data_IF_006883770011
#
_entry.id   IF_006883770011
#
_cell.length_a   1.000
_cell.length_b   1.000
_cell.length_c   1.000
_cell.angle_alpha   90.00
_cell.angle_beta   90.00
_cell.angle_gamma   90.00
#
_symmetry.space_group_name_H-M   'P 1'
#
loop_
_entity.id
_entity.type
_entity.pdbx_description
1 polymer ?
#
# COMPACT_ATOMS: atom_id res chain seq x y z
N UNK A 1 38.22 -28.70 25.01
CA UNK A 1 37.15 -27.90 25.12
C UNK A 1 36.07 -28.02 23.72
N UNK A 2 35.23 -29.19 23.83
CA UNK A 2 34.04 -29.72 22.89
C UNK A 2 33.09 -28.32 23.01
N UNK A 3 33.56 -27.73 21.40
CA UNK A 3 31.68 -26.72 21.82
C UNK A 3 30.56 -28.01 20.97
N UNK A 4 29.65 -27.65 21.86
CA UNK A 4 28.39 -28.78 21.69
C UNK A 4 27.48 -27.89 20.71
N UNK A 5 27.51 -28.48 19.77
CA UNK A 5 26.88 -27.91 18.24
C UNK A 5 25.45 -28.42 18.90
N UNK A 6 24.55 -27.46 18.91
CA UNK A 6 23.01 -27.78 18.95
C UNK A 6 22.34 -28.34 17.78
N UNK A 7 22.26 -29.84 17.65
CA UNK A 7 21.27 -30.41 16.34
C UNK A 7 19.63 -29.96 16.60
N UNK A 8 18.92 -28.87 15.12
CA UNK A 8 18.07 -28.27 15.29
C UNK A 8 17.20 -29.81 14.65
N UNK A 9 16.12 -30.37 15.55
CA UNK A 9 15.42 -30.97 14.87
C UNK A 9 13.97 -30.44 14.67
N UNK A 10 13.85 -30.22 13.53
CA UNK A 10 12.20 -29.95 12.51
C UNK A 10 11.89 -30.67 12.98
N UNK A 11 10.44 -30.59 13.89
CA UNK A 11 9.28 -31.25 13.70
C UNK A 11 8.47 -31.19 12.01
N UNK A 12 7.93 -31.85 11.35
CA UNK A 12 7.30 -31.83 10.09
C UNK A 12 6.01 -32.43 10.64
N UNK A 13 4.74 -31.13 10.37
CA UNK A 13 3.35 -32.18 10.18
C UNK A 13 3.01 -32.15 8.83
N UNK A 14 2.79 -33.42 8.89
CA UNK A 14 1.64 -34.36 7.76
C UNK A 14 0.81 -33.94 7.79
N UNK A 15 0.32 -33.39 6.46
CA UNK A 15 -1.21 -33.42 6.04
C UNK A 15 -1.52 -34.54 5.13
N UNK A 16 -2.02 -35.66 5.16
CA UNK A 16 -2.61 -36.72 4.61
C UNK A 16 -3.76 -36.27 3.31
N UNK A 17 -3.51 -36.48 2.14
CA UNK A 17 -4.47 -36.12 0.96
C UNK A 17 -5.36 -37.47 1.00
N UNK A 18 -6.68 -37.35 0.98
CA UNK A 18 -7.82 -37.91 0.22
C UNK A 18 -8.23 -37.06 -0.79
N UNK A 19 -8.01 -38.11 -2.09
CA UNK A 19 -8.62 -37.75 -3.42
C UNK A 19 -9.75 -38.71 -3.60
N UNK A 20 -11.29 -38.07 -4.50
CA UNK A 20 -11.92 -38.62 -5.56
C UNK A 20 -12.55 -37.22 -6.17
N UNK A 21 -12.63 -36.90 -7.69
CA UNK A 21 -13.60 -36.28 -8.73
C UNK A 21 -13.31 -35.47 -9.01
N UNK A 22 -12.80 -35.89 -10.57
CA UNK A 22 -12.78 -34.84 -11.37
C UNK A 22 -14.32 -34.45 -12.14
N UNK A 23 -14.29 -32.99 -12.25
CA UNK A 23 -14.93 -32.27 -13.34
C UNK A 23 -14.16 -31.08 -13.69
N UNK A 24 -13.68 -31.26 -15.21
CA UNK A 24 -13.05 -30.23 -16.12
C UNK A 24 -13.50 -28.94 -16.60
N UNK A 25 -13.55 -28.02 -15.25
CA UNK A 25 -14.39 -26.26 -15.68
C UNK A 25 -12.66 -25.14 -16.05
N UNK A 26 -12.59 -24.99 -17.11
CA UNK A 26 -11.50 -23.88 -17.57
C UNK A 26 -10.72 -22.77 -16.31
N UNK A 27 -9.77 -23.73 -16.09
CA UNK A 27 -9.15 -22.90 -14.89
C UNK A 27 -7.99 -21.68 -15.66
N UNK A 28 -9.03 -20.58 -15.42
CA UNK A 28 -8.14 -19.33 -15.59
C UNK A 28 -6.48 -19.28 -14.15
N UNK A 29 -5.38 -19.00 -14.48
CA UNK A 29 -4.45 -19.20 -13.58
C UNK A 29 -4.61 -18.35 -12.24
N UNK A 30 -4.96 -19.45 -11.06
CA UNK A 30 -5.05 -18.50 -9.99
C UNK A 30 -4.08 -17.26 -9.48
N UNK A 31 -5.12 -16.33 -9.02
CA UNK A 31 -4.81 -15.01 -8.17
C UNK A 31 -4.15 -15.81 -6.80
N UNK A 32 -2.80 -15.14 -6.93
CA UNK A 32 -2.15 -15.59 -5.18
C UNK A 32 -2.56 -15.07 -4.34
N UNK A 33 -2.96 -16.08 -3.67
CA UNK A 33 -3.32 -15.54 -1.76
C UNK A 33 -1.61 -15.37 -1.36
N UNK A 34 -1.86 -14.03 -0.31
CA UNK A 34 -0.95 -14.13 0.49
C UNK A 34 -0.53 -14.79 1.59
N UNK A 35 0.27 -16.53 1.01
CA UNK A 35 0.97 -17.30 1.97
C UNK A 35 2.02 -16.87 1.93
N UNK A 36 2.88 -15.94 2.39
CA UNK A 36 3.20 -16.09 3.90
C UNK A 36 4.39 -17.14 4.19
N UNK A 37 5.02 -17.99 3.32
CA UNK A 37 6.11 -18.89 3.51
C UNK A 37 7.29 -18.70 2.50
N UNK A 38 8.31 -18.87 3.09
CA UNK A 38 9.30 -18.84 2.83
C UNK A 38 10.14 -20.34 2.34
N UNK A 39 11.37 -20.55 1.78
CA UNK A 39 12.34 -21.88 1.65
C UNK A 39 13.76 -21.63 2.43
N UNK A 40 13.88 -23.20 2.99
CA UNK A 40 14.67 -23.11 4.16
C UNK A 40 15.38 -24.54 3.73
N UNK A 41 16.67 -24.84 4.62
CA UNK A 41 17.48 -26.07 4.57
C UNK A 41 17.70 -26.15 5.65
N UNK A 42 17.62 -27.51 5.77
CA UNK A 42 17.72 -28.36 7.32
C UNK A 42 18.83 -27.43 8.04
N UNK A 43 20.13 -26.99 7.42
CA UNK A 43 21.27 -26.74 8.39
C UNK A 43 21.73 -25.35 7.91
N UNK A 44 20.62 -24.29 6.97
CA UNK A 44 20.87 -23.35 6.80
C UNK A 44 20.80 -22.50 7.93
N UNK A 45 21.30 -21.35 7.66
CA UNK A 45 21.29 -19.88 8.62
C UNK A 45 20.17 -18.38 7.67
N UNK A 46 19.76 -19.05 6.62
CA UNK A 46 19.15 -17.99 5.83
C UNK A 46 17.89 -18.36 5.43
N UNK A 47 16.73 -18.15 5.40
CA UNK A 47 15.38 -17.88 4.84
C UNK A 47 15.34 -17.57 3.21
N UNK A 48 14.74 -17.67 2.12
CA UNK A 48 14.45 -17.65 0.71
C UNK A 48 13.41 -17.24 0.13
N UNK A 49 12.72 -16.42 -0.76
CA UNK A 49 11.34 -16.27 -1.05
C UNK A 49 11.17 -17.13 -1.99
N UNK A 50 12.11 -17.54 -3.10
CA UNK A 50 12.31 -18.33 -4.04
C UNK A 50 12.50 -19.73 -4.34
N UNK A 51 12.17 -20.88 -4.48
CA UNK A 51 12.83 -21.97 -4.37
C UNK A 51 13.64 -22.38 -5.35
N UNK A 52 13.65 -21.42 -6.82
CA UNK A 52 15.09 -21.83 -7.88
C UNK A 52 15.50 -20.80 -7.58
N UNK A 53 16.09 -19.91 -5.71
CA UNK A 53 17.27 -19.25 -5.99
C UNK A 53 18.37 -19.77 -5.88
N UNK A 54 19.29 -19.27 -6.70
CA UNK A 54 20.90 -19.84 -6.75
C UNK A 54 21.48 -20.31 -5.52
N UNK A 55 21.23 -19.76 -4.03
CA UNK A 55 21.46 -19.83 -2.82
C UNK A 55 21.25 -21.91 -2.54
N UNK A 56 20.12 -22.19 -3.02
CA UNK A 56 19.86 -23.42 -3.09
C UNK A 56 20.01 -24.47 -3.88
N UNK A 57 20.64 -24.01 -4.76
CA UNK A 57 21.08 -24.70 -5.72
C UNK A 57 22.07 -26.42 -5.41
N UNK A 58 22.82 -26.08 -3.97
CA UNK A 58 23.73 -27.14 -3.50
C UNK A 58 23.03 -27.51 -2.09
N UNK A 59 21.72 -27.56 -2.09
CA UNK A 59 21.23 -27.42 -0.79
C UNK A 59 20.59 -29.52 -1.67
N UNK A 60 20.63 -30.14 0.32
CA UNK A 60 20.49 -31.43 -0.46
C UNK A 60 18.48 -31.90 -0.37
N UNK A 61 18.48 -30.71 0.53
CA UNK A 61 16.48 -30.78 1.00
C UNK A 61 15.95 -29.33 1.00
N UNK A 62 15.27 -29.46 0.29
CA UNK A 62 14.55 -27.91 0.84
C UNK A 62 13.40 -27.79 1.34
N UNK A 63 13.13 -27.16 2.02
CA UNK A 63 11.69 -27.10 3.08
C UNK A 63 11.13 -25.65 2.98
N UNK A 64 9.68 -25.91 3.27
CA UNK A 64 8.84 -24.38 2.71
C UNK A 64 8.10 -24.68 4.32
N UNK A 65 8.58 -23.46 4.53
CA UNK A 65 7.99 -23.14 6.59
C UNK A 65 7.15 -21.80 6.28
N UNK A 66 6.50 -21.13 7.20
CA UNK A 66 5.72 -20.10 7.69
C UNK A 66 7.73 -18.99 7.18
N UNK A 67 6.93 -17.79 7.08
CA UNK A 67 8.06 -16.50 7.20
C UNK A 67 8.01 -16.40 8.91
N UNK A 68 7.14 -16.44 9.86
CA UNK A 68 7.27 -16.35 11.07
C UNK A 68 8.35 -17.47 11.84
N UNK A 69 7.53 -18.48 11.39
CA UNK A 69 8.52 -19.85 11.93
C UNK A 69 10.11 -19.65 11.63
N UNK A 70 10.58 -19.24 9.98
CA UNK A 70 12.20 -18.85 9.80
C UNK A 70 12.87 -17.81 10.72
N UNK A 71 11.84 -17.03 11.05
CA UNK A 71 12.53 -15.75 11.96
C UNK A 71 12.11 -15.84 13.52
N UNK A 72 10.90 -16.36 14.16
CA UNK A 72 11.70 -17.26 15.26
C UNK A 72 12.50 -18.23 15.35
N UNK A 73 13.02 -19.07 14.54
CA UNK A 73 14.02 -19.74 14.34
C UNK A 73 15.89 -19.16 13.98
N UNK A 74 15.35 -17.75 14.16
CA UNK A 74 17.07 -16.66 13.69
C UNK A 74 17.21 -16.84 12.14
N UNK A 75 16.82 -17.12 10.97
CA UNK A 75 16.91 -17.15 9.99
C UNK A 75 16.57 -16.28 9.46
N UNK A 76 17.44 -15.55 8.87
CA UNK A 76 17.68 -14.20 8.37
C UNK A 76 17.15 -14.32 6.31
N UNK A 77 17.36 -13.07 5.54
CA UNK A 77 17.07 -13.11 4.63
C UNK A 77 17.98 -13.58 3.82
N UNK A 78 18.70 -14.36 2.79
CA UNK A 78 19.73 -15.04 1.91
C UNK A 78 19.95 -13.63 1.28
N UNK A 79 21.58 -13.65 1.12
CA UNK A 79 22.01 -12.00 0.48
C UNK A 79 22.27 -12.45 -1.29
N UNK A 80 21.31 -13.91 -1.55
CA UNK A 80 21.35 -13.87 -3.18
C UNK A 80 19.59 -14.08 -3.53
N UNK A 81 19.17 -13.48 -2.18
CA UNK A 81 17.43 -13.02 -2.53
C UNK A 81 17.55 -11.55 -1.91
N UNK A 82 18.47 -10.93 -1.67
CA UNK A 82 18.35 -9.88 -1.46
C UNK A 82 19.20 -8.83 -2.70
N UNK A 83 17.66 -8.08 -3.67
CA UNK A 83 18.61 -7.58 -4.99
C UNK A 83 18.77 -5.88 -4.26
N UNK A 84 20.28 -5.84 -3.94
CA UNK A 84 20.33 -4.18 -4.22
C UNK A 84 20.62 -3.94 -5.35
N UNK A 85 19.95 -3.33 -6.12
CA UNK A 85 20.17 -2.68 -7.17
C UNK A 85 21.43 -2.54 -7.63
N UNK A 86 21.98 -3.28 -8.76
CA UNK A 86 23.06 -2.94 -9.22
C UNK A 86 23.89 -2.00 -9.62
N UNK A 87 23.94 -0.94 -9.33
CA UNK A 87 23.95 0.16 -10.22
C UNK A 87 25.45 -0.51 -10.81
N UNK A 88 24.41 -0.04 -12.59
CA UNK A 88 25.46 -0.13 -13.62
C UNK A 88 26.08 0.97 -13.62
N UNK A 89 27.68 1.34 -13.54
CA UNK A 89 28.74 2.00 -13.90
C UNK A 89 28.74 2.50 -15.39
N UNK A 90 27.15 3.53 -15.81
CA UNK A 90 27.38 3.33 -17.11
C UNK A 90 28.89 4.31 -17.74
N UNK A 91 29.59 3.73 -18.89
CA UNK A 91 31.22 4.56 -19.15
C UNK A 91 30.24 6.25 -19.28
N UNK A 92 30.42 7.25 -19.21
CA UNK A 92 30.23 8.51 -19.55
C UNK A 92 29.99 8.42 -21.20
N UNK A 93 28.96 8.51 -21.34
CA UNK A 93 28.50 9.23 -22.71
C UNK A 93 28.53 10.70 -22.60
N UNK A 94 29.08 11.56 -23.34
CA UNK A 94 29.15 13.21 -23.62
C UNK A 94 27.70 13.01 -23.97
N UNK A 95 26.67 12.78 -23.14
CA UNK A 95 25.24 13.82 -23.61
C UNK A 95 25.30 15.67 -23.62
N UNK A 96 25.32 15.68 -24.92
CA UNK A 96 24.99 17.23 -24.55
C UNK A 96 24.11 17.89 -24.23
N UNK A 97 24.27 18.79 -22.86
CA UNK A 97 23.46 19.47 -21.93
C UNK A 97 22.43 20.24 -22.61
N UNK A 98 20.85 19.06 -22.58
CA UNK A 98 19.80 19.34 -22.74
C UNK A 98 19.20 20.58 -21.61
N UNK A 99 18.71 21.99 -21.87
CA UNK A 99 18.37 22.70 -20.78
C UNK A 99 17.33 22.16 -19.70
N UNK A 100 17.62 21.27 -18.64
CA UNK A 100 16.93 21.41 -18.07
C UNK A 100 15.48 22.43 -17.66
N UNK A 101 14.77 22.24 -18.15
CA UNK A 101 13.18 23.68 -17.56
C UNK A 101 13.61 23.26 -16.13
N UNK A 102 13.56 23.01 -15.29
CA UNK A 102 13.72 23.19 -14.14
C UNK A 102 12.20 23.96 -13.69
N UNK A 103 10.56 22.74 -14.04
CA UNK A 103 9.34 23.46 -13.60
C UNK A 103 9.53 23.66 -11.87
N UNK A 104 9.90 25.15 -11.33
CA UNK A 104 9.97 25.14 -10.27
C UNK A 104 8.16 24.60 -9.78
N UNK A 105 7.85 23.46 -9.37
CA UNK A 105 6.53 23.21 -8.39
C UNK A 105 6.15 24.81 -7.64
N UNK A 106 5.21 25.04 -8.63
CA UNK A 106 4.25 26.17 -7.99
C UNK A 106 3.71 25.48 -6.57
N UNK A 107 4.52 26.55 -5.56
CA UNK A 107 3.77 26.50 -4.25
C UNK A 107 2.10 27.08 -4.49
N UNK A 108 1.45 25.87 -4.56
CA UNK A 108 0.03 26.79 -3.98
C UNK A 108 -0.10 26.82 -2.92
N UNK A 109 0.13 28.24 -2.56
CA UNK A 109 -0.55 28.44 -1.48
C UNK A 109 -2.19 28.27 -0.93
N UNK A 110 -2.67 27.18 -0.58
CA UNK A 110 -3.26 26.31 -0.38
C UNK A 110 -4.35 26.70 0.85
N UNK A 111 -5.42 27.44 0.81
CA UNK A 111 -6.35 28.19 2.25
C UNK A 111 -6.37 26.80 3.10
N UNK A 112 -5.61 26.91 4.40
CA UNK A 112 -6.45 25.66 5.45
C UNK A 112 -7.62 25.55 5.62
N UNK A 113 -8.72 24.86 5.91
CA UNK A 113 -9.71 24.38 6.77
C UNK A 113 -9.80 23.95 7.20
N UNK A 114 -10.83 23.61 8.37
CA UNK A 114 -10.54 22.99 9.59
C UNK A 114 -12.10 21.68 9.37
N UNK A 115 -11.81 20.72 9.47
CA UNK A 115 -12.78 19.68 9.30
C UNK A 115 -12.67 19.18 11.09
N UNK A 116 -13.54 19.77 11.92
CA UNK A 116 -13.76 19.75 13.44
C UNK A 116 -12.22 19.92 13.97
N UNK A 117 -11.48 19.26 14.17
CA UNK A 117 -10.23 19.99 15.28
C UNK A 117 -8.87 19.76 13.85
N UNK A 118 -9.62 18.73 13.14
CA UNK A 118 -8.70 18.51 11.99
C UNK A 118 -8.11 19.46 10.76
N UNK A 119 -6.90 20.09 10.19
CA UNK A 119 -6.63 21.10 9.51
C UNK A 119 -6.44 20.58 8.16
N UNK A 120 -7.37 20.59 7.19
CA UNK A 120 -6.97 20.44 5.67
C UNK A 120 -6.52 21.35 4.81
N UNK A 121 -5.71 21.28 4.06
CA UNK A 121 -5.20 22.08 2.80
C UNK A 121 -6.44 22.13 1.64
N UNK A 122 -6.77 23.03 1.51
CA UNK A 122 -7.57 23.00 0.04
C UNK A 122 -6.18 23.65 -1.10
N UNK A 123 -6.41 22.77 -2.37
CA UNK A 123 -5.37 22.89 -3.11
C UNK A 123 -6.25 23.48 -4.31
N UNK A 124 -5.49 23.59 -5.00
CA UNK A 124 -6.22 24.78 -6.63
C UNK A 124 -7.46 25.58 -6.83
N UNK A 125 -7.52 25.96 -5.99
CA UNK A 125 -9.14 26.70 -5.41
C UNK A 125 -9.92 25.77 -5.82
N UNK A 126 -9.68 24.23 -5.12
CA UNK A 126 -10.88 23.18 -5.04
C UNK A 126 -10.92 22.57 -6.27
N UNK A 127 -10.21 22.90 -6.99
CA UNK A 127 -10.50 22.16 -8.58
C UNK A 127 -9.49 20.98 -9.08
N UNK A 128 -10.05 19.86 -8.90
CA UNK A 128 -9.24 18.46 -9.34
C UNK A 128 -8.53 18.66 -10.49
N UNK A 129 -8.53 19.09 -11.62
CA UNK A 129 -7.70 19.54 -12.83
C UNK A 129 -8.31 18.05 -13.16
N UNK A 130 -9.00 17.73 -13.61
CA UNK A 130 -9.03 15.93 -14.47
C UNK A 130 -9.16 16.74 -15.65
N UNK A 131 -7.76 16.35 -16.66
CA UNK A 131 -8.33 16.33 -18.28
C UNK A 131 -9.76 15.85 -18.90
N UNK A 132 -10.27 15.96 -19.89
CA UNK A 132 -11.23 15.96 -20.80
C UNK A 132 -11.50 13.87 -20.52
N UNK A 133 -10.34 13.44 -21.23
CA UNK A 133 -9.62 12.04 -21.37
C UNK A 133 -10.04 11.05 -20.25
N UNK A 134 -9.47 11.60 -18.93
CA UNK A 134 -9.62 11.17 -17.71
C UNK A 134 -10.88 11.17 -17.11
N UNK A 135 -11.75 11.81 -17.53
CA UNK A 135 -13.20 11.98 -16.94
C UNK A 135 -14.02 11.24 -18.12
N UNK A 136 -13.73 10.79 -19.43
CA UNK A 136 -14.94 9.56 -20.13
C UNK A 136 -14.94 8.52 -19.57
N UNK A 137 -16.23 8.18 -19.50
CA UNK A 137 -16.88 6.88 -19.26
C UNK A 137 -17.09 6.01 -20.05
N UNK A 138 -16.30 6.01 -21.45
CA UNK A 138 -15.68 4.68 -22.28
C UNK A 138 -15.55 3.25 -21.68
N UNK A 139 -14.76 3.45 -20.62
CA UNK A 139 -14.36 2.37 -19.84
C UNK A 139 -15.25 1.80 -18.79
N UNK A 140 -16.04 2.54 -18.29
CA UNK A 140 -17.23 2.11 -17.26
C UNK A 140 -16.08 2.71 -15.98
N UNK A 141 -17.24 1.86 -15.30
CA UNK A 141 -16.57 2.01 -13.94
C UNK A 141 -14.78 0.90 -13.97
N UNK A 142 -13.99 1.70 -13.39
CA UNK A 142 -12.69 0.97 -12.99
C UNK A 142 -12.30 1.58 -11.57
N UNK A 143 -11.10 0.55 -11.33
CA UNK A 143 -9.95 1.30 -10.23
C UNK A 143 -8.47 0.40 -10.25
N UNK A 144 -7.85 1.39 -10.56
CA UNK A 144 -5.95 1.22 -10.88
C UNK A 144 -5.14 1.57 -9.83
N UNK A 145 -4.83 0.64 -8.99
CA UNK A 145 -3.26 0.73 -7.82
C UNK A 145 -2.15 1.03 -8.98
N UNK A 146 -1.32 1.99 -8.43
CA UNK A 146 0.24 2.19 -9.13
C UNK A 146 0.53 1.14 -8.20
N UNK A 147 1.62 0.70 -9.30
CA UNK A 147 2.18 -0.50 -8.28
C UNK A 147 3.46 0.22 -7.27
N UNK A 148 3.94 -0.54 -6.16
CA UNK A 148 4.80 0.28 -5.26
C UNK A 148 5.86 0.76 -5.89
N UNK A 149 6.45 1.45 -5.26
CA UNK A 149 7.66 2.44 -5.83
C UNK A 149 8.98 1.48 -5.20
N UNK A 150 10.06 1.68 -5.44
CA UNK A 150 11.33 1.30 -5.12
C UNK A 150 11.56 0.86 -3.70
N UNK A 151 10.77 2.10 -2.91
CA UNK A 151 10.90 1.86 -1.65
C UNK A 151 9.83 0.95 -0.88
N UNK A 152 9.15 -0.11 -1.73
CA UNK A 152 7.58 -1.22 -1.40
C UNK A 152 6.62 0.34 -1.01
N UNK A 153 6.59 1.60 -1.47
CA UNK A 153 5.21 2.24 -0.96
C UNK A 153 4.50 2.63 -2.21
N UNK A 154 3.19 2.61 -1.08
CA UNK A 154 2.39 2.53 -2.24
C UNK A 154 2.15 3.78 -2.63
N UNK A 155 1.59 4.21 -4.27
CA UNK A 155 1.60 4.98 -4.88
C UNK A 155 0.37 5.36 -5.44
N UNK A 156 0.22 6.24 -6.92
CA UNK A 156 -1.33 7.07 -7.08
C UNK A 156 -2.10 5.95 -7.10
N UNK A 157 -3.27 5.99 -6.55
CA UNK A 157 -4.77 4.97 -6.83
C UNK A 157 -5.87 6.22 -7.59
N UNK A 158 -5.96 5.17 -8.80
CA UNK A 158 -7.28 5.91 -9.56
C UNK A 158 -8.09 5.08 -9.34
N UNK A 159 -9.53 5.63 -9.88
CA UNK A 159 -10.66 4.83 -10.41
C UNK A 159 -11.64 6.12 -10.98
N UNK A 160 -12.12 5.55 -11.83
CA UNK A 160 -14.00 5.40 -12.34
C UNK A 160 -14.96 5.42 -11.56
N UNK A 161 -15.23 5.64 -9.88
CA UNK A 161 -15.83 5.15 -9.07
C UNK A 161 -17.36 5.01 -9.33
N UNK A 162 -17.97 3.90 -9.27
CA UNK A 162 -19.72 4.09 -10.06
C UNK A 162 -20.16 2.97 -8.56
N UNK A 163 -21.82 3.12 -7.98
CA UNK A 163 -22.52 2.28 -7.34
C UNK A 163 -21.94 0.46 -8.05
N UNK A 164 -21.98 0.20 -8.90
CA UNK A 164 -21.25 -1.24 -9.18
C UNK A 164 -20.21 -1.76 -8.84
N UNK A 165 -19.28 -0.89 -7.94
CA UNK A 165 -18.07 -1.28 -7.43
C UNK A 165 -17.73 -1.06 -5.72
N UNK A 166 -18.90 -0.71 -5.32
CA UNK A 166 -18.89 -0.98 -3.95
C UNK A 166 -19.48 -2.29 -3.28
N UNK A 167 -18.36 -3.03 -2.33
CA UNK A 167 -18.91 -3.80 -2.04
C UNK A 167 -20.11 -4.20 -1.86
N UNK A 168 -20.55 -5.53 -1.54
CA UNK A 168 -21.93 -5.72 -0.91
C UNK A 168 -21.73 -6.31 0.40
N UNK A 169 -20.61 -7.62 0.83
CA UNK A 169 -20.20 -8.54 1.40
C UNK A 169 -19.72 -7.12 2.86
N UNK A 170 -19.39 -7.66 3.83
CA UNK A 170 -18.45 -7.67 5.13
C UNK A 170 -16.89 -7.13 5.27
N UNK A 171 -16.21 -6.30 5.52
CA UNK A 171 -15.19 -5.63 5.25
C UNK A 171 -14.41 -6.87 6.56
N UNK A 172 -13.02 -7.66 5.69
CA UNK A 172 -12.42 -8.60 6.46
C UNK A 172 -11.34 -7.85 7.54
N UNK A 173 -10.91 -8.39 8.36
CA UNK A 173 -9.34 -7.53 9.17
C UNK A 173 -8.34 -6.98 8.24
N UNK A 174 -7.46 -6.12 8.63
CA UNK A 174 -6.85 -5.83 8.35
C UNK A 174 -5.36 -6.43 8.62
N UNK A 175 -4.45 -7.11 7.87
CA UNK A 175 -3.35 -8.07 8.53
C UNK A 175 -1.90 -7.33 7.93
N UNK A 176 -2.03 -6.69 6.45
CA UNK A 176 -0.62 -6.43 5.68
C UNK A 176 -0.53 -5.41 5.99
N UNK A 177 1.05 -4.77 6.38
CA UNK A 177 1.52 -3.75 7.41
C UNK A 177 2.61 -2.88 5.70
N UNK A 178 1.73 -1.61 5.85
CA UNK A 178 2.44 -0.78 4.57
C UNK A 178 3.95 -0.36 5.42
N UNK A 179 4.84 0.40 4.59
CA UNK A 179 5.94 0.44 5.04
C UNK A 179 5.39 1.68 6.28
N UNK A 180 6.78 1.93 7.10
CA UNK A 180 7.12 2.32 8.37
C UNK A 180 5.72 1.91 9.77
N UNK A 181 5.44 1.01 9.54
CA UNK A 181 4.41 0.16 10.14
C UNK A 181 4.96 0.33 12.01
N UNK A 182 4.97 1.35 12.26
CA UNK A 182 5.66 1.13 13.92
C UNK A 182 4.71 1.69 14.85
N UNK A 183 2.93 0.94 15.06
CA UNK A 183 2.47 1.25 15.96
C UNK A 183 2.29 1.39 17.30
N UNK A 184 1.83 2.19 17.73
CA UNK A 184 2.23 2.70 19.49
C UNK A 184 0.51 2.86 19.93
N UNK A 185 0.71 2.61 21.39
CA UNK A 185 -0.80 2.93 21.98
C UNK A 185 -0.94 4.07 22.18
N UNK A 186 -1.59 4.98 22.62
CA UNK A 186 -1.48 6.28 22.81
C UNK A 186 -2.60 6.43 23.25
N UNK A 187 -2.88 7.85 24.22
CA UNK A 187 -4.25 8.20 25.06
C UNK A 187 -5.47 7.34 24.65
N UNK A 188 -5.50 8.22 23.46
CA UNK A 188 -6.84 7.72 22.39
C UNK A 188 -6.91 6.56 21.55
N UNK A 189 -6.13 5.54 21.86
CA UNK A 189 -6.27 3.83 21.28
C UNK A 189 -4.88 4.10 20.73
N UNK A 190 -4.75 3.22 19.17
CA UNK A 190 -3.96 2.83 18.56
C UNK A 190 -3.30 4.31 17.73
N UNK A 191 -2.32 4.78 17.22
CA UNK A 191 -1.46 5.94 17.07
C UNK A 191 -2.19 5.30 15.24
N UNK A 192 -1.61 4.77 14.59
CA UNK A 192 -1.94 4.03 13.18
C UNK A 192 -2.75 3.43 13.02
N UNK A 193 -3.55 3.61 11.86
CA UNK A 193 -4.19 2.78 10.78
C UNK A 193 -3.56 2.29 9.58
N UNK A 194 -4.04 1.34 9.25
CA UNK A 194 -3.95 0.58 7.91
C UNK A 194 -4.96 1.42 6.95
N UNK A 195 -4.16 2.68 6.22
CA UNK A 195 -5.24 3.67 6.04
C UNK A 195 -5.17 3.63 4.32
N UNK A 196 -6.74 3.05 3.95
CA UNK A 196 -6.93 3.16 2.51
C UNK A 196 -6.93 4.08 1.95
N UNK A 197 -5.92 4.03 0.66
CA UNK A 197 -6.34 5.40 -0.64
C UNK A 197 -7.42 5.27 -1.42
N UNK A 198 -8.22 4.35 -1.38
CA UNK A 198 -9.12 4.23 -2.30
C UNK A 198 -10.07 3.01 -1.19
N UNK A 199 -11.03 3.69 -0.21
CA UNK A 199 -11.69 3.10 1.44
C UNK A 199 -12.55 1.94 0.40
N UNK A 200 -12.80 0.76 1.53
CA UNK A 200 -13.42 -0.23 1.18
C UNK A 200 -14.63 -0.28 0.38
N UNK A 201 -15.44 0.45 0.96
CA UNK A 201 -16.97 0.71 0.73
C UNK A 201 -16.87 1.27 -0.48
N UNK A 202 -15.64 1.69 -1.21
CA UNK A 202 -15.62 2.22 -2.78
C UNK A 202 -15.65 1.38 -3.76
N UNK A 203 -14.65 0.16 -2.91
CA UNK A 203 -13.98 -0.43 -4.34
C UNK A 203 -13.83 -2.27 -3.72
N UNK A 204 -14.16 -2.36 -2.95
CA UNK A 204 -14.00 -3.85 -2.01
C UNK A 204 -12.88 -3.83 -1.62
N UNK A 205 -11.33 -3.05 -1.95
CA UNK A 205 -9.97 -3.46 -1.61
C UNK A 205 -9.73 -3.48 -0.14
N UNK A 206 -9.23 -4.97 0.11
CA UNK A 206 -9.46 -4.92 1.74
C UNK A 206 -7.70 -5.15 1.97
N UNK A 207 -7.11 -6.26 2.03
CA UNK A 207 -5.41 -6.46 1.99
C UNK A 207 -4.27 -5.63 0.83
N UNK A 208 -4.83 -5.01 -0.31
CA UNK A 208 -4.44 -4.58 -0.68
C UNK A 208 -3.30 -4.00 -0.69
N UNK A 209 -1.78 -4.25 -0.82
CA UNK A 209 -0.39 -3.11 0.12
C UNK A 209 -0.82 -1.91 -1.03
N UNK A 210 -0.97 -1.74 -2.56
CA UNK A 210 -0.71 -1.13 -3.28
C UNK A 210 -2.22 0.21 -3.23
N UNK A 211 -2.96 -0.17 -2.24
CA UNK A 211 -4.17 0.54 -1.24
C UNK A 211 -3.55 1.07 -0.15
N UNK A 212 -2.73 0.76 0.39
CA UNK A 212 -2.44 0.84 2.23
C UNK A 212 -1.62 1.45 2.43
N UNK A 213 -1.66 2.50 2.89
CA UNK A 213 -0.55 3.53 4.11
C UNK A 213 -0.73 3.20 5.20
N UNK A 214 0.31 3.66 6.29
CA UNK A 214 0.74 3.48 7.20
C UNK A 214 -0.05 5.51 7.71
N UNK A 215 -1.10 5.71 8.05
CA UNK A 215 -1.79 6.96 8.35
C UNK A 215 -2.35 7.18 9.69
N UNK A 216 -1.66 8.04 10.46
CA UNK A 216 -3.06 8.48 11.86
C UNK A 216 -3.69 8.11 12.19
N UNK A 217 -4.57 7.90 13.50
CA UNK A 217 -5.68 7.97 13.46
C UNK A 217 -7.12 9.36 12.92
N UNK A 218 -6.16 10.66 13.01
CA UNK A 218 -6.82 11.58 12.45
C UNK A 218 -6.73 11.90 11.00
N UNK A 219 -5.68 11.24 10.48
CA UNK A 219 -5.73 11.45 8.86
C UNK A 219 -6.91 10.78 8.12
N UNK A 220 -7.01 8.85 9.17
CA UNK A 220 -7.82 8.02 8.62
C UNK A 220 -9.16 8.64 9.02
N UNK A 221 -9.44 9.16 9.78
CA UNK A 221 -10.57 9.42 10.42
C UNK A 221 -10.49 10.69 11.76
N UNK A 222 -11.38 12.15 11.44
CA UNK A 222 -12.03 12.62 10.36
C UNK A 222 -11.44 12.85 9.13
N UNK A 223 -10.09 12.91 8.90
CA UNK A 223 -9.89 13.75 7.79
C UNK A 223 -9.89 12.82 6.39
N UNK A 224 -10.06 11.13 5.90
CA UNK A 224 -10.25 10.90 4.73
C UNK A 224 -11.81 10.88 4.91
N UNK A 225 -12.09 9.87 5.74
CA UNK A 225 -13.51 9.92 6.11
C UNK A 225 -14.76 10.95 5.99
N UNK A 226 -14.52 11.94 6.00
CA UNK A 226 -15.45 12.56 5.12
C UNK A 226 -15.12 13.11 4.11
N UNK A 227 -14.61 13.05 3.39
CA UNK A 227 -13.98 12.89 2.04
C UNK A 227 -14.51 11.73 1.12
N UNK A 228 -14.39 10.62 1.90
CA UNK A 228 -14.86 9.18 1.01
C UNK A 228 -16.20 8.95 1.57
N UNK A 229 -17.21 9.60 2.57
CA UNK A 229 -18.59 9.24 3.14
C UNK A 229 -19.27 10.71 1.77
N UNK A 230 -18.64 11.27 1.45
CA UNK A 230 -19.63 12.55 0.34
C UNK A 230 -19.82 12.08 -0.95
N UNK A 231 -18.18 11.17 -1.46
CA UNK A 231 -17.54 10.19 -2.80
C UNK A 231 -19.34 8.91 -2.13
N UNK A 232 -19.27 8.38 -1.31
CA UNK A 232 -19.95 7.23 -1.07
C UNK A 232 -21.45 7.83 -1.47
N UNK A 233 -21.85 8.63 -0.39
CA UNK A 233 -23.30 8.72 -0.79
C UNK A 233 -23.98 9.42 -2.11
N UNK A 234 -23.06 9.88 -2.74
CA UNK A 234 -23.45 10.54 -4.01
C UNK A 234 -23.53 9.21 -5.05
N UNK A 235 -22.81 8.32 -4.85
CA UNK A 235 -22.84 7.00 -5.50
C UNK A 235 -23.98 5.77 -5.14
N UNK A 236 -23.95 6.20 -3.87
CA UNK A 236 -25.37 5.47 -3.74
C UNK A 236 -26.65 6.14 -4.13
N UNK A 237 -26.86 7.46 -3.95
CA UNK A 237 -28.13 7.59 -4.64
C UNK A 237 -28.68 7.28 -6.02
N UNK A 238 -27.25 7.27 -7.54
CA UNK A 238 -27.87 6.29 -8.26
C UNK A 238 -27.10 5.51 -8.64
N UNK A 239 -27.27 4.37 -9.37
CA UNK A 239 -26.46 3.75 -10.71
C UNK A 239 -26.04 4.46 -11.76
N UNK A 240 -26.48 5.33 -11.86
CA UNK A 240 -26.16 6.09 -13.22
C UNK A 240 -24.70 7.17 -12.72
N UNK A 241 -24.55 7.36 -11.41
CA UNK A 241 -23.56 8.57 -10.88
C UNK A 241 -22.34 7.57 -10.70
N UNK A 242 -21.12 8.63 -11.37
CA UNK A 242 -19.93 8.08 -11.24
C UNK A 242 -18.94 9.38 -11.37
N UNK A 243 -17.50 9.29 -10.71
CA UNK A 243 -17.11 10.21 -10.07
C UNK A 243 -15.58 9.40 -10.26
N UNK A 244 -14.85 10.91 -10.53
CA UNK A 244 -13.65 10.41 -11.43
C UNK A 244 -12.71 10.56 -10.00
N UNK A 245 -12.09 9.82 -9.66
CA UNK A 245 -11.19 9.92 -8.40
C UNK A 245 -9.81 9.42 -8.07
N UNK A 246 -8.86 10.02 -7.08
CA UNK A 246 -7.59 9.90 -7.46
C UNK A 246 -7.27 10.39 -6.05
N UNK A 247 -6.55 9.07 -5.57
CA UNK A 247 -5.94 9.77 -3.81
C UNK A 247 -4.33 9.18 -4.51
N UNK A 248 -3.36 10.24 -3.92
CA UNK A 248 -1.81 10.21 -3.96
C UNK A 248 -0.87 10.20 -2.79
N UNK A 249 -0.85 9.64 -1.86
CA UNK A 249 0.52 9.58 -0.76
C UNK A 249 1.55 10.61 -1.33
N UNK A 250 1.78 11.39 -0.48
CA UNK A 250 2.92 12.71 -0.41
C UNK A 250 4.05 11.63 0.53
N UNK A 251 5.16 11.36 0.13
CA UNK A 251 6.49 11.32 0.40
C UNK A 251 7.54 12.43 0.51
N UNK A 252 8.18 12.67 1.12
CA UNK A 252 9.22 13.78 1.53
C UNK A 252 10.45 12.80 1.20
N UNK A 253 11.27 13.01 -0.21
CA UNK A 253 12.37 12.18 -0.75
C UNK A 253 11.94 11.24 -0.12
N UNK A 254 13.33 10.37 0.63
CA UNK A 254 12.61 8.96 0.67
C UNK A 254 12.34 8.27 2.21
N UNK A 255 11.82 9.21 2.60
CA UNK A 255 10.70 8.73 3.76
C UNK A 255 9.59 7.70 3.35
N UNK A 256 9.61 6.91 4.47
CA UNK A 256 8.60 5.21 4.59
C UNK A 256 7.36 5.93 4.94
N UNK A 257 7.31 6.82 5.92
CA UNK A 257 5.23 7.27 6.50
C UNK A 257 5.56 8.84 5.55
N UNK A 258 4.06 8.56 4.55
CA UNK A 258 3.57 9.69 3.83
C UNK A 258 3.69 10.68 4.99
N UNK A 259 3.86 12.20 3.92
CA UNK A 259 3.67 13.41 5.03
C UNK A 259 2.07 13.43 5.05
N UNK A 260 1.76 13.27 4.34
CA UNK A 260 -0.25 12.93 4.02
C UNK A 260 -0.95 12.43 2.38
N UNK A 261 -1.78 12.74 2.36
CA UNK A 261 -2.66 12.34 1.14
C UNK A 261 -3.12 13.38 0.23
N UNK A 262 -2.87 13.39 -1.45
CA UNK A 262 -3.47 14.36 -2.08
C UNK A 262 -5.03 13.10 -2.67
N UNK A 263 -6.05 14.21 -2.22
CA UNK A 263 -7.54 13.91 -2.69
C UNK A 263 -7.79 14.32 -3.75
N UNK A 264 -8.56 14.15 -4.85
CA UNK A 264 -9.63 14.80 -5.73
C UNK A 264 -10.19 13.54 -6.40
N UNK A 265 -11.77 14.69 -6.60
CA UNK A 265 -12.83 13.64 -7.28
C UNK A 265 -13.49 14.35 -7.71
N UNK A 266 -14.11 13.76 -9.01
CA UNK A 266 -14.84 15.14 -9.98
C UNK A 266 -16.12 14.11 -10.24
N UNK A 267 -17.58 14.37 -9.88
CA UNK A 267 -18.51 14.13 -10.38
C UNK A 267 -18.58 13.91 -12.04
N UNK A 268 -19.20 13.19 -12.71
CA UNK A 268 -19.47 13.20 -14.25
C UNK A 268 -20.50 13.73 -14.50
N UNK A 269 -21.20 14.67 -15.45
CA UNK A 269 -22.13 15.31 -15.98
C UNK A 269 -23.08 16.03 -14.58
N UNK A 270 -22.58 15.90 -13.71
CA UNK A 270 -22.96 16.85 -12.16
C UNK A 270 -21.40 17.72 -11.88
N UNK A 271 -22.14 19.00 -10.90
CA UNK A 271 -20.79 19.66 -10.10
C UNK A 271 -20.97 19.43 -8.34
N UNK A 272 -21.80 18.21 -8.45
CA UNK A 272 -21.98 17.72 -6.74
C UNK A 272 -21.27 17.37 -6.09
N UNK A 273 -20.06 16.74 -6.74
CA UNK A 273 -18.86 16.17 -5.88
C UNK A 273 -17.67 16.45 -6.56
N UNK A 274 -17.01 17.59 -5.91
CA UNK A 274 -15.84 18.33 -6.63
C UNK A 274 -14.63 19.02 -5.82
N UNK A 275 -13.69 18.11 -5.21
CA UNK A 275 -12.48 18.48 -4.56
C UNK A 275 -10.91 18.46 -5.04
N UNK A 276 -10.13 19.51 -4.32
CA UNK A 276 -8.88 19.24 -4.52
C UNK A 276 -8.04 19.70 -3.46
N UNK A 277 -7.65 18.21 -2.63
CA UNK A 277 -7.38 18.71 -1.29
C UNK A 277 -5.97 17.73 -0.80
N UNK A 278 -5.79 18.30 0.35
CA UNK A 278 -4.23 17.55 0.82
C UNK A 278 -4.70 17.62 2.24
N UNK A 279 -4.62 16.44 2.43
CA UNK A 279 -5.01 16.08 4.46
C UNK A 279 -3.41 15.77 5.02
N UNK A 280 -3.00 16.26 5.83
CA UNK A 280 -1.47 15.68 6.54
C UNK A 280 -1.96 14.64 7.62
N UNK A 281 -0.46 13.55 7.22
CA UNK A 281 -0.72 12.47 8.34
C UNK A 281 0.16 13.37 9.60
N UNK A 282 -0.77 13.72 10.42
CA UNK A 282 -0.45 14.31 12.01
C UNK A 282 -1.44 13.42 13.04
N UNK A 283 -0.85 13.79 13.72
CA UNK A 283 -1.72 13.45 15.18
C UNK A 283 -1.29 14.31 16.54
N UNK A 284 -2.04 14.91 17.22
CA UNK A 284 -1.97 16.02 18.30
C UNK A 284 -1.62 15.56 19.47
N UNK A 285 -0.10 16.11 19.82
CA UNK A 285 0.05 15.43 20.79
C UNK A 285 1.13 14.16 20.15
N UNK A 286 1.67 13.84 19.18
CA UNK A 286 2.69 13.61 18.63
C UNK A 286 3.37 13.81 17.60
N UNK A 287 4.88 13.66 17.50
CA UNK A 287 5.91 13.90 16.77
C UNK A 287 6.14 12.32 16.14
N UNK A 288 6.17 12.83 14.64
CA UNK A 288 6.12 11.64 13.60
C UNK A 288 7.77 11.74 13.40
N UNK A 289 8.72 10.59 13.14
CA UNK A 289 9.66 10.23 12.05
C UNK A 289 9.25 9.66 11.08
N UNK A 290 8.85 10.65 9.98
CA UNK A 290 8.40 10.87 8.53
C UNK A 290 10.02 9.57 7.97
N UNK A 291 10.67 9.39 8.38
CA UNK A 291 12.14 8.85 7.32
C UNK A 291 11.42 7.27 7.84
N UNK A 292 10.97 7.10 9.38
CA UNK A 292 10.70 5.54 9.81
C UNK A 292 9.95 5.15 10.12
N UNK A 293 8.69 5.96 10.64
CA UNK A 293 7.50 5.83 11.14
C UNK A 293 7.67 5.46 12.75
N UNK A 294 8.12 5.72 13.30
CA UNK A 294 8.48 5.41 14.61
C UNK A 294 8.12 7.11 14.95
N UNK A 295 7.27 7.07 16.82
CA UNK A 295 7.05 8.13 16.82
C UNK A 295 7.54 8.33 18.07
N UNK A 296 7.13 9.62 18.99
CA UNK A 296 7.52 10.13 19.98
C UNK A 296 5.99 11.03 20.51
N UNK A 297 5.72 11.03 22.22
CA UNK A 297 4.65 12.15 22.68
C UNK A 297 5.00 13.25 22.50
N UNK A 298 4.70 14.65 22.30
CA UNK A 298 4.93 15.57 22.24
C UNK A 298 5.32 16.57 23.17
#
# INVERSE_FOLDING_TARGET
>A
MKQHRKFLTIIVVFFALFSVGATTAIVNPETAQAATHVYVTETGKHYFYHKGNKGLNRAKKIYKVTLSAAKKHGLTLAKTDYKPGKRKVVKKTTVKKAKAATKKAKKSAGKYVTSGKYKVKVLNSNKPGFSKATLSLKKGAWQKFGNLDRLNRATTANAMLNKKLMPKGEREALYVNPTAWHNKKIKTGWLYNRSHLIGYQLTGQNNNLKNLITGTRELNDPGMVKYENKVASYLKSSKKHYIRYQVKPVFKGNNLLASGVQMKAQSIHSNAVRFSVYLPNTQPGMKLNYATGYSKVS
#
